data_IF_827760621848
#
_entry.id   IF_827760621848
#
_cell.length_a   1.000
_cell.length_b   1.000
_cell.length_c   1.000
_cell.angle_alpha   90.00
_cell.angle_beta   90.00
_cell.angle_gamma   90.00
#
_symmetry.space_group_name_H-M   'P 1'
#
loop_
_entity.id
_entity.type
_entity.pdbx_description
1 polymer ?
#
# COMPACT_ATOMS: atom_id res chain seq x y z
N UNK A 1 6.02 -18.27 2.93
CA UNK A 1 6.07 -17.06 3.36
C UNK A 1 6.14 -16.03 2.05
N UNK A 2 5.21 -15.00 1.91
CA UNK A 2 5.60 -14.32 0.86
C UNK A 2 6.40 -13.42 0.69
N UNK A 3 6.49 -13.13 -0.28
CA UNK A 3 8.03 -12.22 -0.93
C UNK A 3 8.18 -10.89 -0.22
N UNK A 4 6.84 -10.33 -0.17
CA UNK A 4 6.99 -8.93 0.72
C UNK A 4 7.10 -8.91 2.34
N UNK A 5 6.56 -10.11 2.85
CA UNK A 5 7.01 -10.61 4.37
C UNK A 5 8.73 -10.38 4.07
N UNK A 6 9.38 -10.95 3.36
CA UNK A 6 10.85 -10.84 3.64
C UNK A 6 11.57 -9.46 2.59
N UNK A 7 10.63 -8.29 2.74
CA UNK A 7 11.02 -7.06 2.54
C UNK A 7 11.50 -6.65 1.34
N UNK A 8 11.09 -7.69 0.41
CA UNK A 8 11.11 -7.55 -1.55
C UNK A 8 10.01 -6.64 -1.76
N UNK A 9 10.56 -5.61 -2.73
CA UNK A 9 10.04 -3.99 -2.90
C UNK A 9 10.08 -4.48 -4.83
N UNK A 10 8.60 -3.82 -5.47
CA UNK A 10 9.09 -3.94 -6.51
C UNK A 10 9.96 -2.56 -6.87
N UNK A 11 11.22 -2.22 -8.29
CA UNK A 11 11.67 -1.39 -8.58
C UNK A 11 10.99 -0.26 -9.58
N UNK A 12 11.25 0.38 -8.50
CA UNK A 12 10.72 1.74 -9.42
C UNK A 12 11.45 2.10 -10.82
N UNK A 13 10.73 2.86 -11.39
CA UNK A 13 11.64 3.86 -12.76
C UNK A 13 12.18 4.99 -12.30
N UNK A 14 13.60 4.52 -12.93
CA UNK A 14 14.35 5.52 -13.26
C UNK A 14 13.28 7.05 -13.42
N UNK A 15 12.45 6.96 -14.59
CA UNK A 15 11.64 8.26 -14.70
C UNK A 15 10.84 8.59 -14.04
N UNK A 16 10.64 7.91 -12.51
CA UNK A 16 9.81 8.28 -11.51
C UNK A 16 9.99 10.15 -11.07
N UNK A 17 9.40 11.04 -10.86
CA UNK A 17 10.00 12.62 -9.92
C UNK A 17 10.42 11.96 -8.64
N UNK A 18 11.46 12.37 -8.18
CA UNK A 18 12.01 12.61 -7.10
C UNK A 18 11.08 12.38 -5.59
N UNK A 19 10.10 13.01 -5.61
CA UNK A 19 8.89 13.49 -4.76
C UNK A 19 8.17 11.92 -4.53
N UNK A 20 7.89 11.44 -5.61
CA UNK A 20 6.92 9.84 -5.74
C UNK A 20 7.72 8.94 -5.34
N UNK A 21 9.17 9.16 -6.05
CA UNK A 21 10.07 7.70 -5.17
C UNK A 21 10.05 8.10 -3.86
N UNK A 22 10.86 9.16 -3.33
CA UNK A 22 10.73 9.59 -1.74
C UNK A 22 9.54 8.79 -1.06
N UNK A 23 7.93 9.37 -1.41
CA UNK A 23 6.99 8.85 -0.79
C UNK A 23 6.91 7.35 -1.36
N UNK A 24 6.81 7.00 -2.23
CA UNK A 24 7.26 5.34 -2.36
C UNK A 24 7.95 4.73 -1.27
N UNK A 25 8.81 5.18 -1.27
CA UNK A 25 9.47 4.71 -0.41
C UNK A 25 9.45 4.63 1.30
N UNK A 26 8.86 5.83 2.07
CA UNK A 26 8.08 6.01 2.71
C UNK A 26 6.53 5.23 2.99
N UNK A 27 5.89 5.30 2.39
CA UNK A 27 4.96 4.40 2.50
C UNK A 27 5.18 3.20 2.08
N UNK A 28 6.23 2.08 2.26
CA UNK A 28 6.56 1.09 2.00
C UNK A 28 7.78 0.53 3.27
N UNK A 29 7.65 1.54 4.13
CA UNK A 29 8.61 0.91 5.77
C UNK A 29 7.59 0.01 6.39
N UNK A 30 8.79 -0.81 6.95
CA UNK A 30 8.21 -2.22 7.80
C UNK A 30 7.54 -1.58 8.86
N UNK A 31 8.12 -0.45 9.23
CA UNK A 31 7.80 0.19 10.80
C UNK A 31 6.48 0.54 10.36
N UNK A 32 5.56 0.59 10.84
CA UNK A 32 3.85 1.25 10.64
C UNK A 32 4.21 2.68 10.75
N UNK A 33 4.84 3.17 11.94
CA UNK A 33 4.84 3.84 12.68
C UNK A 33 5.33 5.14 12.28
N UNK A 34 6.36 4.64 10.99
CA UNK A 34 7.28 5.40 9.91
C UNK A 34 6.69 5.88 8.55
N UNK A 35 5.09 5.47 8.61
CA UNK A 35 4.35 4.88 7.34
C UNK A 35 3.59 6.72 7.75
N UNK A 36 3.58 7.61 6.17
CA UNK A 36 2.71 8.34 6.14
C UNK A 36 1.48 8.31 6.91
N UNK A 37 0.42 9.46 7.45
CA UNK A 37 -1.08 9.90 7.22
C UNK A 37 -1.29 9.89 6.15
N UNK A 38 -3.04 9.42 5.51
CA UNK A 38 -3.27 10.19 4.60
C UNK A 38 -3.44 11.62 4.79
N UNK A 39 -3.37 12.03 5.79
CA UNK A 39 -3.70 13.61 6.05
C UNK A 39 -2.07 13.88 5.45
N UNK A 40 -1.37 13.66 5.63
CA UNK A 40 0.28 14.01 5.73
C UNK A 40 0.67 13.70 4.07
N UNK A 41 0.26 12.70 3.46
CA UNK A 41 0.28 12.18 2.09
C UNK A 41 -0.39 13.42 0.83
N UNK A 42 -1.81 13.94 1.47
CA UNK A 42 -2.99 14.95 1.09
C UNK A 42 -1.79 16.24 0.80
N UNK A 43 -1.36 16.85 1.90
CA UNK A 43 -0.66 17.92 1.70
C UNK A 43 0.59 18.18 1.29
N UNK A 44 1.32 16.96 1.54
CA UNK A 44 2.76 16.84 0.50
C UNK A 44 1.81 17.10 -0.96
N UNK A 45 0.98 15.79 -1.24
CA UNK A 45 0.58 16.06 -3.17
C UNK A 45 -0.06 17.57 -3.09
N UNK A 46 -0.72 18.04 -2.13
CA UNK A 46 -1.21 19.36 -2.41
C UNK A 46 -0.20 20.11 -3.14
N UNK A 47 0.61 20.29 -2.05
CA UNK A 47 1.86 21.47 -2.26
C UNK A 47 2.55 20.99 -3.36
N UNK A 48 2.65 20.40 -3.48
CA UNK A 48 3.39 19.34 -4.90
C UNK A 48 3.02 19.89 -6.05
N UNK A 49 1.58 19.94 -5.93
CA UNK A 49 0.76 20.19 -7.41
C UNK A 49 0.45 21.81 -7.42
N UNK A 50 0.55 22.60 -6.36
CA UNK A 50 0.77 24.07 -6.54
C UNK A 50 2.16 24.41 -6.69
N UNK A 51 3.24 23.71 -6.95
CA UNK A 51 4.72 24.34 -6.77
C UNK A 51 4.87 23.29 -8.54
N UNK A 52 3.89 22.92 -9.33
CA UNK A 52 3.67 22.88 -10.50
C UNK A 52 3.20 23.55 -11.43
N UNK A 53 4.21 24.76 -12.67
CA UNK A 53 3.26 25.32 -13.21
C UNK A 53 2.30 25.30 -14.15
N UNK A 54 1.13 26.05 -14.00
CA UNK A 54 -0.07 26.09 -14.48
C UNK A 54 -0.04 25.22 -15.75
N UNK A 55 0.81 25.63 -16.96
CA UNK A 55 1.28 24.85 -17.85
C UNK A 55 0.75 23.17 -18.24
N UNK A 56 1.60 22.82 -16.96
CA UNK A 56 1.85 21.23 -16.83
C UNK A 56 0.37 20.91 -16.88
N UNK A 57 0.30 20.26 -17.98
CA UNK A 57 -0.88 19.56 -18.47
C UNK A 57 -0.88 18.16 -17.51
N UNK A 58 -0.97 17.62 -16.60
CA UNK A 58 -1.29 16.53 -16.23
C UNK A 58 -2.40 15.72 -16.82
N UNK A 59 -2.40 15.50 -17.83
CA UNK A 59 -3.21 14.65 -18.41
C UNK A 59 -2.97 13.43 -17.96
N UNK A 60 -4.00 12.59 -17.73
CA UNK A 60 -3.93 11.00 -17.11
C UNK A 60 -2.89 9.77 -18.32
N UNK A 61 -2.05 10.44 -18.32
CA UNK A 61 -1.12 9.03 -19.11
C UNK A 61 -1.50 7.43 -18.92
N UNK A 62 -2.50 7.06 -18.87
CA UNK A 62 -2.71 5.53 -18.99
C UNK A 62 -1.55 5.32 -18.46
N UNK A 63 -1.03 4.55 -17.30
CA UNK A 63 0.36 4.10 -17.21
C UNK A 63 -0.33 2.77 -17.92
N UNK A 64 0.37 2.66 -19.06
CA UNK A 64 0.58 1.29 -19.53
C UNK A 64 1.57 1.16 -19.76
N UNK A 65 1.31 -0.59 -18.51
CA UNK A 65 2.60 -1.15 -17.89
C UNK A 65 2.26 -2.60 -18.99
N UNK A 66 3.32 -3.00 -19.96
CA UNK A 66 3.64 -3.72 -20.68
C UNK A 66 3.75 -5.41 -20.25
N UNK A 67 3.41 -5.34 -18.95
CA UNK A 67 4.22 -7.12 -18.29
C UNK A 67 3.11 -6.98 -16.63
N UNK A 68 2.36 -6.22 -16.94
CA UNK A 68 1.47 -6.56 -15.55
C UNK A 68 1.11 -8.04 -15.48
N UNK A 69 1.17 -8.53 -14.40
CA UNK A 69 0.63 -9.78 -13.79
C UNK A 69 -1.12 -9.62 -14.07
N UNK A 70 -2.04 -10.08 -14.66
CA UNK A 70 -3.47 -10.17 -14.50
C UNK A 70 -3.84 -10.14 -13.12
N UNK A 71 -5.03 -9.20 -12.87
CA UNK A 71 -4.99 -9.41 -11.28
C UNK A 71 -6.04 -10.58 -10.81
N UNK A 72 -5.09 -11.36 -10.20
CA UNK A 72 -5.33 -12.56 -9.58
C UNK A 72 -6.03 -11.94 -8.00
N UNK A 73 -7.51 -12.28 -8.34
CA UNK A 73 -8.14 -12.31 -6.92
C UNK A 73 -7.30 -13.09 -6.20
N UNK A 74 -7.06 -12.82 -4.51
CA UNK A 74 -6.22 -13.89 -3.65
C UNK A 74 -7.61 -14.93 -2.63
N UNK A 75 -7.39 -15.86 -3.92
CA UNK A 75 -8.60 -17.04 -3.72
C UNK A 75 -8.06 -18.23 -2.76
N UNK A 76 -6.83 -17.78 -2.00
CA UNK A 76 -6.42 -19.02 -1.78
C UNK A 76 -5.44 -19.19 -0.35
N UNK A 77 -5.80 -17.83 0.79
CA UNK A 77 -5.45 -18.25 1.91
C UNK A 77 -5.65 -19.19 3.39
N UNK A 78 -6.86 -19.91 2.40
CA UNK A 78 -7.62 -21.05 3.27
C UNK A 78 -6.88 -22.00 3.55
N UNK A 79 -6.67 -22.60 2.03
CA UNK A 79 -6.09 -24.14 1.62
C UNK A 79 -4.87 -24.31 2.60
N UNK A 80 -3.95 -23.95 2.76
CA UNK A 80 -2.93 -24.05 3.47
C UNK A 80 -2.43 -23.95 4.70
N UNK A 81 -3.53 -23.73 5.38
CA UNK A 81 -3.96 -23.74 7.06
C UNK A 81 -4.46 -25.30 7.63
N UNK A 82 -4.48 -26.33 6.33
CA UNK A 82 -5.42 -27.42 6.95
C UNK A 82 -4.70 -28.60 7.53
N UNK A 83 -4.38 -27.76 8.99
CA UNK A 83 -4.53 -28.93 9.99
C UNK A 83 -5.36 -29.02 10.79
N UNK A 84 -5.76 -30.00 11.41
CA UNK A 84 -7.08 -30.56 12.20
C UNK A 84 -7.31 -30.09 13.64
N UNK A 85 -8.12 -28.87 13.00
CA UNK A 85 -8.64 -28.03 14.48
C UNK A 85 -9.55 -28.84 14.99
N UNK A 86 -8.82 -29.57 16.01
CA UNK A 86 -9.59 -30.01 17.31
C UNK A 86 -10.99 -28.70 17.96
N UNK A 87 -11.67 -28.81 18.19
CA UNK A 87 -12.73 -28.01 18.52
C UNK A 87 -12.70 -27.21 20.38
N UNK A 88 -11.90 -25.96 19.94
CA UNK A 88 -11.73 -25.22 20.86
C UNK A 88 -11.22 -23.65 20.30
N UNK A 89 -11.75 -22.59 20.69
CA UNK A 89 -11.16 -21.23 20.27
C UNK A 89 -11.70 -20.92 18.74
N UNK A 90 -12.68 -20.43 18.61
CA UNK A 90 -12.46 -19.85 17.60
C UNK A 90 -12.22 -17.90 17.88
N UNK A 91 -11.00 -17.97 17.88
CA UNK A 91 -10.43 -16.59 18.06
C UNK A 91 -8.55 -16.10 17.26
N UNK A 92 -8.16 -17.10 16.24
CA UNK A 92 -6.70 -17.00 16.13
C UNK A 92 -6.87 -16.26 14.37
N UNK A 93 -8.18 -15.46 13.85
CA UNK A 93 -7.89 -15.14 12.88
C UNK A 93 -8.11 -13.33 12.82
N UNK A 94 -8.33 -13.53 13.74
CA UNK A 94 -8.26 -11.77 14.59
C UNK A 94 -6.37 -11.55 14.75
N UNK A 95 -5.83 -12.34 14.70
CA UNK A 95 -4.78 -11.50 15.31
C UNK A 95 -3.24 -11.33 14.48
N UNK A 96 -3.63 -11.14 13.29
CA UNK A 96 -2.58 -10.67 12.30
C UNK A 96 -3.25 -9.82 11.28
N UNK A 97 -4.30 -8.76 11.70
CA UNK A 97 -4.71 -7.88 10.96
C UNK A 97 -4.47 -6.81 12.28
N UNK A 98 -3.39 -6.46 12.85
CA UNK A 98 -2.71 -5.04 13.42
C UNK A 98 -2.44 -4.02 13.05
N UNK A 99 -3.36 -4.13 11.86
CA UNK A 99 -3.88 -2.91 11.27
C UNK A 99 -5.06 -2.46 12.60
N UNK A 100 -5.12 -1.59 13.15
CA UNK A 100 -5.86 -1.40 13.59
C UNK A 100 -6.44 0.18 12.69
N UNK A 101 -7.52 -0.61 11.60
CA UNK A 101 -8.16 0.29 10.98
C UNK A 101 -8.89 0.74 12.30
N UNK A 102 -8.46 1.91 13.04
CA UNK A 102 -9.17 2.60 13.64
C UNK A 102 -10.54 3.35 12.65
N UNK A 103 -11.45 2.51 12.35
CA UNK A 103 -12.51 3.64 11.79
C UNK A 103 -13.00 4.63 12.86
N UNK A 104 -12.23 5.59 12.82
CA UNK A 104 -12.47 6.68 13.48
C UNK A 104 -11.83 7.86 12.73
N UNK A 105 -12.47 9.26 12.24
CA UNK A 105 -13.44 9.41 12.32
C UNK A 105 -14.15 10.23 10.95
N UNK A 106 -15.00 9.96 9.96
CA UNK A 106 -15.62 10.93 8.98
C UNK A 106 -16.36 12.10 10.00
N UNK A 107 -15.57 12.63 10.50
CA UNK A 107 -16.24 14.18 11.16
C UNK A 107 -15.43 15.17 10.62
N UNK A 108 -15.61 15.99 9.85
CA UNK A 108 -15.98 17.40 9.41
C UNK A 108 -14.53 18.00 8.79
#
# INVERSE_FOLDING_TARGET
VVKICKGFRPKISEDTPKLIVDLIIKCWDAKAENRPTTKELRQILEKYLDDVDDEAIYTSRLLKFENLPEPVNSTNYLSSFQEPISSSSTNLISERLDCELNELDLDE
#
